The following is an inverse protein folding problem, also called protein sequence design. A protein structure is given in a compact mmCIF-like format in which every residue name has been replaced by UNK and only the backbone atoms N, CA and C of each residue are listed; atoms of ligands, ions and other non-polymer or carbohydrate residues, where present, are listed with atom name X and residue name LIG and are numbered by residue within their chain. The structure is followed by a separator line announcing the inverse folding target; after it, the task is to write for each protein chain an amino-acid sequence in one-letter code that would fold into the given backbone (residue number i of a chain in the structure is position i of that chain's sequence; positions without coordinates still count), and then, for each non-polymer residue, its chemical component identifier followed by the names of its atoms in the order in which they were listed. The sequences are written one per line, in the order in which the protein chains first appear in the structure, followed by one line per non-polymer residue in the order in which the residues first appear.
data_IF_498807249167
#
_entry.id   IF_498807249167
#
_cell.length_a   1.000
_cell.length_b   1.000
_cell.length_c   1.000
_cell.angle_alpha   90.00
_cell.angle_beta   90.00
_cell.angle_gamma   90.00
#
_symmetry.space_group_name_H-M   'P 1'
#
loop_
_entity.id
_entity.type
_entity.pdbx_description
1 polymer ?
#
# COMPACT_ATOMS: atom_id res chain seq x y z
N UNK A 1 -4.50 7.31 21.84
CA UNK A 1 -3.70 6.96 21.15
C UNK A 1 -3.64 6.53 19.49
N UNK A 2 -3.30 7.07 18.73
CA UNK A 2 -3.79 6.88 17.78
C UNK A 2 -3.43 5.07 17.11
N UNK A 3 -3.91 4.65 16.54
CA UNK A 3 -3.76 3.23 15.93
C UNK A 3 -3.96 3.39 14.13
N UNK A 4 -3.21 2.40 13.66
CA UNK A 4 -3.03 2.60 12.50
C UNK A 4 -3.16 1.23 11.54
N UNK A 5 -3.79 1.11 10.56
CA UNK A 5 -3.36 0.22 9.88
C UNK A 5 -2.87 0.66 8.40
N UNK A 6 -1.36 -0.03 7.82
CA UNK A 6 -0.59 0.34 6.72
C UNK A 6 -0.84 -0.41 5.70
N UNK A 7 -0.82 -0.14 4.69
CA UNK A 7 -1.47 -0.85 3.53
C UNK A 7 0.00 -0.43 2.64
N UNK A 8 0.23 -1.49 2.03
CA UNK A 8 1.52 -2.24 1.03
C UNK A 8 0.29 -1.83 -0.29
N UNK A 9 1.12 -1.35 -1.54
CA UNK A 9 0.23 -1.30 -2.64
C UNK A 9 0.62 -2.39 -3.77
N UNK A 10 1.96 -2.84 -4.41
CA UNK A 10 2.44 -3.63 -5.17
C UNK A 10 2.04 -5.22 -4.63
N UNK A 11 1.03 -6.00 -4.98
CA UNK A 11 1.09 -7.67 -4.52
C UNK A 11 0.18 -7.06 -3.38
N UNK A 12 -0.32 -6.30 -2.80
CA UNK A 12 -1.42 -6.69 -1.58
C UNK A 12 -2.59 -5.42 -2.13
N UNK A 13 -2.73 -4.75 -2.64
CA UNK A 13 -3.99 -4.06 -3.33
C UNK A 13 -4.19 -3.96 -4.76
N UNK A 14 -2.81 -3.82 -5.17
CA UNK A 14 -2.24 -3.58 -6.40
C UNK A 14 -1.80 -5.14 -7.17
N UNK A 15 -2.41 -5.03 -8.31
CA UNK A 15 -1.79 -6.20 -8.72
C UNK A 15 -0.64 -6.43 -10.06
N UNK A 16 0.72 -5.17 -9.34
CA UNK A 16 1.26 -5.05 -10.60
C UNK A 16 2.23 -5.97 -11.48
N UNK A 17 1.92 -7.16 -10.37
CA UNK A 17 2.94 -8.39 -10.80
C UNK A 17 2.49 -8.84 -11.97
N UNK A 18 1.16 -8.98 -12.64
CA UNK A 18 0.01 -9.55 -13.48
C UNK A 18 0.47 -8.68 -14.84
N UNK A 19 0.58 -7.23 -14.47
CA UNK A 19 0.75 -6.64 -15.73
C UNK A 19 1.62 -6.95 -16.74
N UNK A 20 1.99 -7.15 -17.66
CA UNK A 20 2.77 -7.36 -19.01
C UNK A 20 3.74 -6.54 -19.10
N UNK A 21 5.55 -7.25 -19.26
CA UNK A 21 6.11 -6.31 -19.17
C UNK A 21 6.36 -5.78 -17.93
N UNK A 22 5.83 -5.77 -16.42
CA UNK A 22 5.77 -4.70 -15.83
C UNK A 22 7.67 -4.12 -15.58
N UNK A 23 7.65 -5.43 -15.11
CA UNK A 23 9.46 -5.10 -14.67
C UNK A 23 10.66 -3.82 -16.11
N UNK A 24 10.42 -4.82 -17.25
CA UNK A 24 10.88 -3.76 -18.35
C UNK A 24 10.49 -2.84 -18.08
N UNK A 25 9.90 -2.36 -18.49
CA UNK A 25 8.54 -1.12 -18.49
C UNK A 25 9.60 0.27 -17.60
N UNK A 26 9.35 -0.78 -16.19
CA UNK A 26 9.61 0.36 -15.04
C UNK A 26 11.70 0.22 -14.93
N UNK A 27 12.43 -0.69 -15.76
CA UNK A 27 13.22 -0.54 -15.69
C UNK A 27 14.15 0.52 -16.91
N UNK A 28 12.69 0.89 -17.72
CA UNK A 28 13.25 1.82 -19.15
C UNK A 28 12.70 3.04 -18.24
N UNK A 29 12.27 3.31 -17.08
CA UNK A 29 11.89 4.37 -16.42
C UNK A 29 10.02 5.08 -16.95
N UNK A 30 9.43 3.52 -17.10
CA UNK A 30 8.01 3.87 -17.19
C UNK A 30 7.49 4.06 -16.18
N UNK A 31 6.57 4.76 -15.58
CA UNK A 31 5.32 4.89 -14.00
C UNK A 31 4.05 3.67 -14.80
N UNK A 32 3.87 3.78 -16.15
CA UNK A 32 2.60 3.07 -16.65
C UNK A 32 2.48 1.88 -16.42
N UNK A 33 3.23 0.50 -15.70
CA UNK A 33 2.46 -0.50 -14.92
C UNK A 33 1.86 0.02 -13.65
N UNK A 34 1.80 0.78 -12.70
CA UNK A 34 1.21 1.38 -11.60
C UNK A 34 -0.27 1.39 -12.27
N UNK A 35 -0.30 1.92 -13.21
CA UNK A 35 -1.69 2.75 -13.57
C UNK A 35 -2.38 2.13 -14.08
N UNK A 36 -1.67 0.77 -15.02
CA UNK A 36 -2.08 -0.31 -15.41
C UNK A 36 -2.90 -1.75 -14.61
N UNK A 37 -2.13 -1.52 -13.48
CA UNK A 37 -2.66 -3.04 -12.66
C UNK A 37 -3.83 -3.13 -12.20
N UNK A 38 -4.66 -3.88 -12.41
CA UNK A 38 -5.77 -4.24 -11.42
C UNK A 38 -5.89 -4.33 -10.03
N UNK A 39 -6.93 -4.08 -9.43
CA UNK A 39 -7.16 -4.27 -8.36
C UNK A 39 -7.19 -6.32 -8.15
N UNK A 40 -6.25 -6.00 -7.05
CA UNK A 40 -6.69 -7.58 -6.06
C UNK A 40 -7.70 -7.74 -5.59
N UNK A 41 -8.60 -7.07 -5.37
CA UNK A 41 -9.98 -7.11 -4.30
C UNK A 41 -11.25 -6.56 -5.31
N UNK A 42 -12.17 -6.54 -4.66
CA UNK A 42 -13.76 -5.81 -5.07
C UNK A 42 -13.29 -4.52 -4.35
N UNK A 43 -12.77 -3.49 -4.87
CA UNK A 43 -12.66 -2.67 -4.43
C UNK A 43 -13.75 -1.37 -3.67
N UNK A 44 -14.95 -2.21 -4.13
CA UNK A 44 -16.31 -1.20 -3.55
C UNK A 44 -16.48 -1.89 -2.17
N UNK A 45 -16.03 -3.27 -2.26
CA UNK A 45 -15.99 -3.89 -0.49
C UNK A 45 -14.99 -3.43 0.07
N UNK A 46 -13.28 -3.57 -0.11
CA UNK A 46 -12.38 -3.06 0.32
C UNK A 46 -12.72 -1.24 1.30
N UNK A 47 -12.92 -0.58 0.06
CA UNK A 47 -13.10 0.64 0.27
C UNK A 47 -14.11 1.21 1.58
N UNK A 48 -15.28 0.47 1.13
CA UNK A 48 -16.43 0.22 2.33
C UNK A 48 -15.65 -0.20 3.66
N UNK A 49 -14.98 -1.47 3.64
CA UNK A 49 -14.73 -2.16 5.15
C UNK A 49 -13.44 -1.04 5.88
N UNK A 50 -12.84 0.03 4.79
CA UNK A 50 -11.84 1.02 5.10
C UNK A 50 -12.26 1.94 6.02
N UNK A 51 -12.96 2.98 5.19
CA UNK A 51 -14.05 3.47 5.45
C UNK A 51 -14.37 3.61 7.13
N UNK A 52 -15.26 1.84 7.25
CA UNK A 52 -15.94 1.67 8.20
C UNK A 52 -14.55 1.66 9.61
N UNK A 53 -13.35 1.13 9.30
CA UNK A 53 -12.43 1.41 9.73
C UNK A 53 -12.18 2.82 10.56
N UNK A 54 -12.28 3.72 9.75
CA UNK A 54 -11.79 5.27 9.96
C UNK A 54 -12.87 5.64 10.83
N UNK A 55 -13.46 5.39 10.84
CA UNK A 55 -15.37 5.52 11.49
C UNK A 55 -14.77 5.33 12.70
N UNK A 56 -14.08 3.76 13.29
CA UNK A 56 -13.93 3.86 14.14
C UNK A 56 -12.50 3.99 15.06
N UNK A 57 -11.93 4.94 14.52
CA UNK A 57 -10.86 6.04 15.03
C UNK A 57 -9.39 4.95 14.70
N UNK A 58 -9.65 3.81 13.32
CA UNK A 58 -8.15 4.01 12.76
C UNK A 58 -7.79 4.28 11.72
N UNK A 59 -6.62 4.92 12.01
CA UNK A 59 -5.85 5.64 11.08
C UNK A 59 -5.24 4.98 10.02
N UNK A 60 -5.88 5.42 8.40
CA UNK A 60 -5.17 4.57 7.63
C UNK A 60 -3.97 4.73 6.88
N UNK A 61 -3.27 4.34 6.27
CA UNK A 61 -1.66 4.59 5.66
C UNK A 61 -1.52 4.32 4.62
N UNK A 62 -0.95 4.50 3.68
CA UNK A 62 -0.35 3.92 2.45
C UNK A 62 1.51 3.91 2.59
N UNK A 63 1.61 3.15 2.60
CA UNK A 63 3.17 3.13 2.51
C UNK A 63 4.31 2.04 1.31
N UNK A 64 4.18 2.78 0.51
CA UNK A 64 4.98 2.20 -0.45
C UNK A 64 6.36 2.43 -1.46
N UNK A 65 6.32 1.52 -2.18
CA UNK A 65 8.19 1.60 -2.69
C UNK A 65 7.95 1.92 -3.89
N UNK A 66 9.32 3.02 -4.37
CA UNK A 66 9.33 3.30 -5.85
C UNK A 66 9.93 1.73 -6.18
N UNK A 67 10.02 1.91 -7.43
CA UNK A 67 10.71 0.49 -8.12
C UNK A 67 12.72 0.82 -8.03
N UNK A 68 12.70 -0.12 -8.19
CA UNK A 68 14.42 -0.54 -8.07
C UNK A 68 15.34 0.51 -8.41
N UNK A 69 15.18 0.33 -9.95
CA UNK A 69 16.00 1.34 -10.65
C UNK A 69 15.10 2.98 -10.65
N UNK A 70 14.59 3.12 -10.10
CA UNK A 70 14.14 4.65 -10.32
C UNK A 70 15.30 5.64 -9.50
N UNK A 71 15.31 6.55 -10.37
CA UNK A 71 15.93 7.97 -9.76
C UNK A 71 15.49 8.83 -9.17
N UNK A 72 15.37 10.10 -8.40
CA UNK A 72 14.38 11.34 -7.71
C UNK A 72 13.62 11.37 -8.75
N UNK A 73 13.84 11.61 -9.92
CA UNK A 73 12.63 12.18 -10.62
C UNK A 73 11.05 10.87 -11.38
N UNK A 74 11.84 10.10 -11.52
CA UNK A 74 11.19 8.60 -11.56
C UNK A 74 10.07 8.47 -10.48
N UNK A 75 11.15 8.68 -8.55
CA UNK A 75 10.34 8.25 -8.04
C UNK A 75 9.32 9.09 -8.04
N UNK A 76 8.88 10.59 -8.22
CA UNK A 76 8.10 11.52 -8.43
C UNK A 76 6.98 11.19 -9.13
N UNK A 77 7.42 10.60 -10.56
CA UNK A 77 6.54 10.12 -11.11
C UNK A 77 5.27 8.75 -10.79
N UNK A 78 6.44 7.89 -10.51
CA UNK A 78 5.74 6.77 -9.63
C UNK A 78 4.64 7.29 -8.70
N UNK A 79 5.23 7.98 -7.55
CA UNK A 79 4.19 8.57 -6.26
C UNK A 79 3.10 9.24 -7.38
N UNK A 80 2.87 9.80 -8.39
CA UNK A 80 1.58 10.83 -8.92
C UNK A 80 0.79 9.24 -9.67
N UNK A 81 1.58 8.12 -10.58
CA UNK A 81 1.00 7.45 -10.75
C UNK A 81 -0.11 6.43 -9.78
N UNK A 82 1.02 6.25 -8.78
CA UNK A 82 -0.06 5.26 -7.38
C UNK A 82 -1.01 6.34 -6.68
N UNK A 83 -0.67 7.85 -6.29
CA UNK A 83 -1.92 8.03 -6.15
C UNK A 83 -2.58 8.59 -7.37
N UNK A 84 -2.65 8.62 -8.06
CA UNK A 84 -4.07 8.32 -9.99
C UNK A 84 -4.61 7.51 -9.18
N UNK A 85 -4.22 5.96 -8.96
CA UNK A 85 -4.64 4.86 -9.07
C UNK A 85 -5.36 4.71 -7.85
N UNK A 86 -5.09 5.12 -6.78
CA UNK A 86 -5.87 4.94 -5.38
C UNK A 86 -6.97 5.79 -5.83
N UNK A 87 -6.99 7.25 -5.94
CA UNK A 87 -8.29 8.36 -6.40
C UNK A 87 -9.16 7.40 -7.73
N UNK A 88 -8.57 7.36 -8.51
CA UNK A 88 -9.34 6.10 -9.61
C UNK A 88 -10.65 5.59 -8.78
N UNK A 89 -9.78 4.90 -7.95
CA UNK A 89 -10.38 3.28 -6.63
C UNK A 89 -11.24 4.36 -5.87
N UNK A 90 -11.12 5.35 -5.16
CA UNK A 90 -11.48 6.35 -3.98
C UNK A 90 -11.12 5.78 -2.79
N UNK A 91 -10.32 5.03 -3.40
CA UNK A 91 -9.22 4.58 -1.69
C UNK A 91 -8.72 5.57 -0.50
N UNK A 92 -9.54 5.65 0.42
CA UNK A 92 -9.89 6.97 1.24
C UNK A 92 -8.01 6.19 2.24
N UNK A 93 -7.24 7.48 2.45
CA UNK A 93 -6.28 7.07 3.31
C UNK A 93 -6.19 8.51 3.49
N UNK A 94 -5.61 8.54 5.08
CA UNK A 94 -5.26 9.51 6.10
C UNK A 94 -3.50 10.31 5.97
N UNK A 95 -3.07 8.82 5.60
CA UNK A 95 -1.63 9.26 4.57
C UNK A 95 -1.15 8.57 3.71
N UNK A 96 -0.26 8.93 3.10
CA UNK A 96 0.12 8.33 1.79
C UNK A 96 2.08 8.90 1.55
N UNK A 97 2.29 7.62 1.58
CA UNK A 97 4.37 7.77 1.18
C UNK A 97 4.49 6.81 -0.07
N UNK A 98 4.86 7.32 -1.07
CA UNK A 98 6.05 6.52 -1.42
C UNK A 98 7.31 6.69 -1.19
N UNK A 99 8.07 5.90 -0.97
CA UNK A 99 9.43 5.99 -0.61
C UNK A 99 10.39 5.37 -1.39
N UNK A 100 11.86 5.53 -1.46
CA UNK A 100 13.10 4.61 -2.45
C UNK A 100 12.84 2.98 -1.93
N UNK A 101 12.62 2.85 -2.61
CA UNK A 101 12.89 0.88 -2.92
C UNK A 101 14.06 0.54 -1.60
N UNK A 102 13.42 -0.37 -0.80
CA UNK A 102 14.36 -1.09 0.71
C UNK A 102 14.28 0.26 1.57
N UNK A 103 13.32 1.46 1.79
CA UNK A 103 13.35 2.17 2.79
C UNK A 103 12.46 1.35 3.86
N UNK A 104 13.05 1.38 4.95
CA UNK A 104 12.39 0.62 6.53
C UNK A 104 11.10 1.38 6.66
N UNK A 105 10.41 0.27 6.68
CA UNK A 105 8.77 1.53 6.33
C UNK A 105 8.70 1.55 8.20
N UNK A 106 8.56 1.05 9.17
CA UNK A 106 8.51 1.34 10.36
C UNK A 106 9.33 2.89 10.62
N UNK A 107 9.90 3.19 9.81
CA UNK A 107 10.69 4.49 9.97
C UNK A 107 9.89 5.44 9.81
N UNK A 108 8.89 5.67 8.79
CA UNK A 108 7.74 6.61 7.97
C UNK A 108 7.12 7.10 9.06
N UNK A 109 6.58 6.17 9.80
CA UNK A 109 5.62 6.40 10.91
C UNK A 109 5.94 7.43 11.85
N UNK A 110 5.03 8.57 11.89
CA UNK A 110 5.37 9.85 12.65
C UNK A 110 3.96 10.04 13.60
N UNK A 111 2.98 9.42 13.10
CA UNK A 111 1.43 10.05 13.73
C UNK A 111 1.25 8.92 14.83
N UNK A 112 2.18 7.62 15.07
CA UNK A 112 1.07 6.64 16.01
C UNK A 112 1.80 6.08 16.49
N UNK A 113 1.75 5.27 17.48
CA UNK A 113 2.81 4.31 18.63
C UNK A 113 2.63 2.95 17.62
N UNK A 114 0.84 2.43 17.57
CA UNK A 114 1.42 1.09 17.10
C UNK A 114 0.58 0.96 15.82
N UNK A 115 0.52 0.22 14.89
CA UNK A 115 0.43 0.11 13.51
C UNK A 115 0.40 -1.58 13.16
N UNK A 116 -0.48 -1.66 12.24
CA UNK A 116 -0.84 -3.07 11.71
C UNK A 116 -0.28 -2.69 10.33
N UNK A 117 0.64 -3.37 10.00
CA UNK A 117 1.34 -3.85 8.53
C UNK A 117 0.68 -4.81 7.92
N UNK A 118 0.29 -4.11 6.63
CA UNK A 118 -0.22 -5.64 5.64
C UNK A 118 0.77 -5.09 4.62
N UNK A 119 1.14 -6.22 4.28
CA UNK A 119 2.17 -6.49 3.55
C UNK A 119 2.03 -7.49 2.46
N UNK A 120 2.21 -7.93 1.51
CA UNK A 120 2.64 -9.57 0.68
C UNK A 120 3.97 -9.96 0.70
N UNK A 121 5.15 -9.07 1.37
CA UNK A 121 6.47 -9.54 1.37
C UNK A 121 6.46 -9.78 2.97
N UNK A 122 7.13 -10.79 3.06
CA UNK A 122 7.34 -11.68 4.31
C UNK A 122 8.69 -11.37 5.22
N UNK A 123 9.54 -10.36 4.13
CA UNK A 123 10.80 -9.74 4.64
C UNK A 123 9.98 -8.88 5.08
N UNK A 124 9.47 -7.90 4.83
CA UNK A 124 9.17 -6.65 4.86
C UNK A 124 8.47 -6.35 6.50
N UNK A 125 7.21 -7.68 6.65
CA UNK A 125 6.51 -7.97 7.57
C UNK A 125 7.64 -7.94 8.88
N UNK A 126 8.49 -9.15 8.93
CA UNK A 126 9.70 -9.60 9.64
C UNK A 126 10.32 -7.96 10.24
N UNK A 127 10.32 -7.06 9.18
CA UNK A 127 11.30 -6.17 9.76
C UNK A 127 10.11 -5.09 10.71
N UNK A 128 8.99 -5.07 10.70
CA UNK A 128 7.99 -4.21 10.71
C UNK A 128 7.80 -4.26 12.68
N UNK A 129 7.94 -3.28 13.42
CA UNK A 129 8.62 -3.29 15.04
C UNK A 129 7.28 -2.87 16.20
N UNK A 130 6.25 -1.80 14.66
CA UNK A 130 4.97 -1.11 15.94
C UNK A 130 3.88 -1.97 15.90
N UNK A 131 3.77 -2.94 15.71
CA UNK A 131 1.97 -3.64 16.16
C UNK A 131 2.31 -5.42 15.16
N UNK A 132 1.29 -6.00 15.17
CA UNK A 132 0.87 -6.95 14.30
C UNK A 132 1.22 -6.61 12.72
N UNK A 133 1.17 -7.95 11.96
CA UNK A 133 1.78 -7.83 10.81
C UNK A 133 0.20 -8.76 9.89
N UNK A 134 -0.06 -8.62 8.88
CA UNK A 134 -0.62 -9.47 8.18
C UNK A 134 -0.51 -9.48 6.62
N UNK A 135 0.02 -10.70 6.04
CA UNK A 135 -0.25 -11.37 4.86
C UNK A 135 -1.63 -11.18 3.72
N UNK A 136 -1.45 -10.42 3.36
CA UNK A 136 -2.85 -10.17 2.16
C UNK A 136 -3.13 -11.45 1.42
N UNK A 137 -4.30 -11.38 1.74
CA UNK A 137 -4.91 -13.07 1.30
C UNK A 137 -6.66 -12.46 0.64
N UNK A 138 -6.61 -13.82 -0.17
CA UNK A 138 -8.51 -13.36 -0.77
C UNK A 138 -9.85 -12.80 0.87
N UNK A 139 -8.80 -13.81 1.88
CA UNK A 139 -9.95 -13.13 3.28
C UNK A 139 -9.65 -11.76 3.84
N UNK A 140 -8.90 -10.94 2.92
CA UNK A 140 -7.80 -9.76 3.45
C UNK A 140 -9.23 -8.56 4.12
N UNK A 141 -10.38 -8.81 3.67
CA UNK A 141 -11.88 -7.83 3.53
C UNK A 141 -12.21 -8.34 5.08
N UNK A 142 -12.56 -9.39 5.03
CA UNK A 142 -13.31 -10.51 6.21
C UNK A 142 -12.16 -10.24 7.37
N UNK A 143 -10.56 -10.34 7.18
CA UNK A 143 -9.80 -10.45 8.18
C UNK A 143 -9.78 -8.63 9.04
N UNK A 144 -10.33 -7.62 7.91
CA UNK A 144 -10.20 -6.17 8.24
C UNK A 144 -11.99 -6.09 9.09
N UNK A 145 -12.36 -6.83 8.99
CA UNK A 145 -13.86 -6.52 9.92
C UNK A 145 -13.99 -6.99 11.16
N UNK A 146 -12.71 -7.90 11.08
CA UNK A 146 -12.78 -8.32 12.22
C UNK A 146 -12.24 -7.14 13.88
N UNK A 147 -11.56 -6.49 12.84
CA UNK A 147 -11.10 -5.14 13.60
C UNK A 147 -12.14 -4.30 13.62
N UNK A 148 -13.22 -4.07 13.30
CA UNK A 148 -14.41 -3.28 13.90
C UNK A 148 -14.96 -4.39 15.16
#
# INVERSE_FOLDING_TARGET
MAKAICFDMDGTIANLYKVEDWQEMLDNGSSLPYLMADPLYDMVELVKAVKDLQAAGWYIEVITWGSRTANKCQLEEIKQAKLEWLQAYEFPFDGFHCVKYGTTKAKIVVKYETGILIDDNEKIRKGWKLGDTLNPSENLIEELKKLL
#
